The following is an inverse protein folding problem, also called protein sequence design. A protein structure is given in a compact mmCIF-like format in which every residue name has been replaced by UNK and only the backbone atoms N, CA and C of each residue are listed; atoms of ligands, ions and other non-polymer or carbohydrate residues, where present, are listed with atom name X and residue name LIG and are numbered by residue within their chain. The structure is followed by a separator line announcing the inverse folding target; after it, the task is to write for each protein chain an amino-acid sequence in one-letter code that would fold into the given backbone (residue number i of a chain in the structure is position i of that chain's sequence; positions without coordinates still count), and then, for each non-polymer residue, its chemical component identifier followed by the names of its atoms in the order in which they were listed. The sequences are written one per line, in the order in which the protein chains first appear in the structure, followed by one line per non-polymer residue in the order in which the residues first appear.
data_IF_905748427400
#
_entry.id   IF_905748427400
#
_cell.length_a   1.000
_cell.length_b   1.000
_cell.length_c   1.000
_cell.angle_alpha   90.00
_cell.angle_beta   90.00
_cell.angle_gamma   90.00
#
_symmetry.space_group_name_H-M   'P 1'
#
loop_
_entity.id
_entity.type
_entity.pdbx_description
1 polymer ?
#
# COMPACT_ATOMS: atom_id res chain seq x y z
N UNK A 1 1.60 -13.10 3.99
CA UNK A 1 1.95 -14.46 2.47
C UNK A 1 3.51 -14.66 3.05
N UNK A 2 3.75 -15.94 3.48
CA UNK A 2 5.00 -16.52 3.88
C UNK A 2 6.09 -16.23 2.71
N UNK A 3 6.86 -15.50 2.94
CA UNK A 3 7.99 -15.37 1.96
C UNK A 3 9.26 -16.42 1.54
N UNK A 4 9.08 -17.30 2.37
CA UNK A 4 9.58 -18.88 2.27
C UNK A 4 8.32 -19.67 1.29
N UNK A 5 6.43 -19.26 1.01
CA UNK A 5 6.33 -19.90 0.14
C UNK A 5 6.32 -19.36 -1.24
N UNK A 6 6.45 -17.92 -1.14
CA UNK A 6 6.59 -17.03 -2.41
C UNK A 6 7.94 -18.01 -3.19
N UNK A 7 9.01 -17.95 -2.29
CA UNK A 7 10.58 -18.46 -2.94
C UNK A 7 10.30 -19.78 -3.63
N UNK A 8 9.62 -20.73 -2.78
CA UNK A 8 8.81 -21.93 -2.91
C UNK A 8 8.39 -22.17 -4.40
N UNK A 9 7.36 -21.11 -4.51
CA UNK A 9 6.78 -21.39 -5.83
C UNK A 9 7.84 -20.73 -6.95
N UNK A 10 8.42 -19.84 -6.38
CA UNK A 10 9.63 -19.33 -8.05
C UNK A 10 10.24 -20.65 -7.93
N UNK A 11 10.62 -21.00 -7.27
CA UNK A 11 11.44 -22.32 -7.23
C UNK A 11 10.98 -23.50 -8.48
N UNK A 12 9.60 -23.86 -8.37
CA UNK A 12 8.49 -24.76 -8.91
C UNK A 12 8.79 -24.05 -10.73
N UNK A 13 8.42 -22.89 -10.37
CA UNK A 13 8.36 -21.98 -11.98
C UNK A 13 9.12 -22.41 -12.39
N UNK A 14 10.81 -21.70 -12.34
CA UNK A 14 11.97 -22.01 -12.52
C UNK A 14 12.29 -23.08 -12.90
N UNK A 15 12.00 -24.25 -12.29
CA UNK A 15 11.90 -26.15 -12.83
C UNK A 15 11.21 -26.21 -14.10
N UNK A 16 9.95 -25.64 -13.71
CA UNK A 16 8.65 -26.10 -15.07
C UNK A 16 9.89 -25.15 -16.83
N UNK A 17 9.72 -23.90 -16.01
CA UNK A 17 10.62 -23.41 -17.05
C UNK A 17 12.02 -23.97 -17.65
N UNK A 18 13.06 -24.24 -16.88
CA UNK A 18 14.38 -25.41 -17.32
C UNK A 18 14.00 -26.14 -18.52
N UNK A 19 12.67 -27.04 -17.78
CA UNK A 19 11.61 -28.11 -18.40
C UNK A 19 11.09 -28.05 -19.60
N UNK A 20 10.85 -27.07 -20.24
CA UNK A 20 9.82 -26.60 -21.43
C UNK A 20 11.54 -26.08 -22.59
N UNK A 21 12.31 -25.42 -21.66
CA UNK A 21 13.42 -24.68 -22.47
C UNK A 21 14.66 -26.10 -23.42
N UNK A 22 14.72 -27.12 -22.44
CA UNK A 22 15.13 -28.98 -22.81
C UNK A 22 14.35 -29.20 -23.59
N UNK A 23 13.21 -29.57 -23.68
CA UNK A 23 11.81 -29.64 -24.86
C UNK A 23 11.86 -29.27 -25.84
N UNK A 24 11.87 -27.99 -26.22
CA UNK A 24 12.45 -27.53 -27.65
C UNK A 24 13.49 -27.39 -27.98
N UNK A 25 15.48 -27.11 -26.94
CA UNK A 25 16.15 -27.59 -27.71
C UNK A 25 16.24 -29.00 -27.87
N UNK A 26 16.04 -30.10 -27.57
CA UNK A 26 15.75 -31.90 -27.82
C UNK A 26 14.90 -31.70 -29.55
N UNK A 27 13.85 -31.28 -29.55
CA UNK A 27 13.13 -30.89 -30.47
C UNK A 27 13.68 -29.89 -31.77
N UNK A 28 14.17 -29.35 -31.51
CA UNK A 28 15.32 -28.63 -32.46
C UNK A 28 16.33 -29.74 -33.02
N UNK A 29 16.84 -30.40 -32.05
CA UNK A 29 17.94 -31.30 -32.56
C UNK A 29 17.46 -32.87 -33.23
N UNK A 30 15.74 -33.45 -33.46
CA UNK A 30 15.69 -34.24 -34.07
C UNK A 30 15.66 -34.47 -35.29
N UNK A 31 16.46 -34.62 -36.22
CA UNK A 31 16.75 -35.06 -37.59
C UNK A 31 15.37 -34.90 -38.56
N UNK A 32 15.39 -34.19 -39.93
CA UNK A 32 13.98 -34.70 -40.18
C UNK A 32 14.24 -35.83 -41.62
N UNK A 33 13.17 -36.94 -41.27
CA UNK A 33 13.08 -37.55 -42.26
C UNK A 33 11.69 -37.57 -43.45
N UNK A 34 11.61 -38.17 -44.64
CA UNK A 34 11.50 -37.67 -45.55
C UNK A 34 10.44 -37.62 -45.95
N UNK A 35 8.96 -38.13 -44.62
CA UNK A 35 8.13 -38.31 -45.45
C UNK A 35 7.10 -37.43 -44.37
N UNK A 36 7.09 -36.86 -43.30
CA UNK A 36 6.15 -36.46 -42.57
C UNK A 36 6.31 -34.96 -41.39
N UNK A 37 7.22 -34.56 -41.54
CA UNK A 37 8.10 -33.78 -40.27
C UNK A 37 8.52 -32.26 -40.05
N UNK A 38 7.98 -31.49 -41.05
CA UNK A 38 8.22 -30.06 -40.81
C UNK A 38 7.19 -29.32 -40.24
N UNK A 39 6.15 -29.20 -40.87
CA UNK A 39 4.83 -28.51 -40.46
C UNK A 39 3.93 -29.12 -39.11
N UNK A 40 4.33 -30.71 -38.35
CA UNK A 40 4.71 -30.86 -37.38
C UNK A 40 4.90 -30.95 -36.09
N UNK A 41 6.46 -30.32 -36.30
CA UNK A 41 7.66 -30.07 -35.78
C UNK A 41 7.61 -28.01 -35.66
N UNK A 42 7.12 -27.77 -36.85
CA UNK A 42 6.47 -26.91 -36.39
C UNK A 42 5.49 -25.99 -35.68
N UNK A 43 4.24 -26.88 -35.52
CA UNK A 43 3.42 -26.33 -34.94
C UNK A 43 3.42 -27.16 -33.19
N UNK A 44 4.37 -28.07 -33.37
CA UNK A 44 4.66 -28.06 -31.66
C UNK A 44 5.86 -26.71 -31.09
N UNK A 45 6.66 -26.39 -32.01
CA UNK A 45 7.35 -25.58 -31.36
C UNK A 45 6.83 -24.57 -31.74
N UNK A 46 5.72 -23.87 -32.14
CA UNK A 46 4.78 -22.75 -31.71
C UNK A 46 3.97 -23.06 -30.59
N UNK A 47 3.94 -24.08 -29.94
CA UNK A 47 2.80 -24.67 -29.29
C UNK A 47 3.95 -24.05 -27.49
N UNK A 48 5.37 -24.62 -27.93
CA UNK A 48 6.41 -25.02 -26.85
C UNK A 48 6.55 -23.28 -26.76
N UNK A 49 6.68 -22.79 -27.59
CA UNK A 49 6.85 -21.10 -27.52
C UNK A 49 5.80 -20.41 -26.87
N UNK A 50 4.61 -20.58 -27.06
CA UNK A 50 3.58 -20.24 -26.44
C UNK A 50 3.34 -20.59 -24.51
N UNK A 51 3.87 -21.76 -24.49
CA UNK A 51 3.93 -22.21 -23.17
C UNK A 51 4.90 -21.64 -22.58
N UNK A 52 6.09 -21.36 -23.11
CA UNK A 52 7.23 -20.40 -22.35
C UNK A 52 7.03 -19.58 -22.38
N UNK A 53 6.97 -18.50 -23.07
CA UNK A 53 6.32 -17.30 -22.72
C UNK A 53 5.50 -16.84 -21.57
N UNK A 54 4.30 -17.84 -21.56
CA UNK A 54 3.37 -17.69 -20.39
C UNK A 54 4.36 -18.06 -19.16
N UNK A 55 4.76 -18.78 -19.15
CA UNK A 55 6.01 -19.61 -17.76
C UNK A 55 6.91 -17.99 -17.87
N UNK A 56 7.87 -17.45 -18.72
CA UNK A 56 8.42 -16.63 -18.49
C UNK A 56 7.67 -15.57 -17.46
N UNK A 57 6.10 -15.15 -18.13
CA UNK A 57 5.76 -13.84 -17.56
C UNK A 57 5.28 -14.11 -16.27
N UNK A 58 4.81 -15.63 -15.94
CA UNK A 58 4.90 -16.08 -14.29
C UNK A 58 5.58 -15.81 -13.82
N UNK A 59 7.44 -15.92 -14.26
CA UNK A 59 8.39 -16.23 -13.54
C UNK A 59 8.41 -14.77 -13.01
N UNK A 60 8.32 -13.47 -14.19
CA UNK A 60 8.86 -12.51 -14.00
C UNK A 60 7.79 -11.52 -12.41
N UNK A 61 6.68 -11.83 -12.93
CA UNK A 61 5.50 -11.52 -11.84
C UNK A 61 5.67 -12.04 -10.33
N UNK A 62 6.21 -13.58 -10.21
CA UNK A 62 6.94 -14.29 -9.11
C UNK A 62 8.22 -12.95 -8.30
N UNK A 63 9.17 -12.97 -9.22
CA UNK A 63 10.21 -12.32 -9.00
C UNK A 63 9.94 -10.91 -8.47
N UNK A 64 9.09 -10.43 -9.02
CA UNK A 64 8.74 -8.68 -8.63
C UNK A 64 7.89 -8.81 -7.45
N UNK A 65 7.04 -9.91 -7.23
CA UNK A 65 6.27 -9.93 -6.19
C UNK A 65 7.41 -10.18 -4.57
N UNK A 66 8.25 -11.08 -5.04
CA UNK A 66 9.56 -11.76 -4.45
C UNK A 66 10.39 -10.29 -3.45
N UNK A 67 10.72 -9.13 -4.64
CA UNK A 67 11.63 -8.34 -4.31
C UNK A 67 10.59 -6.44 -3.54
N UNK A 68 9.50 -6.91 -3.99
CA UNK A 68 8.28 -6.05 -3.23
C UNK A 68 8.11 -6.62 -1.77
N UNK A 69 8.31 -8.08 -1.15
CA UNK A 69 7.90 -8.37 -0.37
C UNK A 69 9.30 -8.32 0.59
N UNK A 70 10.24 -8.40 0.31
CA UNK A 70 11.79 -8.63 0.76
C UNK A 70 12.11 -6.69 1.15
N UNK A 71 11.63 -5.92 0.01
CA UNK A 71 11.71 -4.27 0.29
C UNK A 71 11.05 -3.80 1.39
N UNK A 72 9.80 -4.82 1.89
CA UNK A 72 8.80 -4.23 2.27
C UNK A 72 9.97 -4.86 4.23
N UNK A 73 9.75 -6.30 3.87
CA UNK A 73 10.58 -6.41 5.28
C UNK A 73 11.91 -5.82 5.39
N UNK A 74 12.72 -4.92 5.01
CA UNK A 74 13.84 -4.52 4.91
C UNK A 74 13.55 -3.13 5.62
N UNK A 75 12.46 -2.24 5.15
CA UNK A 75 12.05 -1.08 5.79
C UNK A 75 11.26 -1.08 6.81
N UNK A 76 10.43 -2.73 7.12
CA UNK A 76 10.02 -2.97 8.23
C UNK A 76 10.98 -2.86 9.45
N UNK A 77 11.92 -3.47 9.07
CA UNK A 77 13.22 -3.62 10.33
C UNK A 77 14.03 -2.61 9.89
N UNK A 78 13.96 -1.72 9.44
CA UNK A 78 14.69 -0.28 9.50
C UNK A 78 13.88 0.70 10.69
N UNK A 79 12.66 0.30 10.13
CA UNK A 79 11.25 1.14 10.83
C UNK A 79 11.49 0.53 12.57
N UNK A 80 11.62 -0.87 12.83
CA UNK A 80 11.96 -1.23 14.15
C UNK A 80 13.16 -0.82 14.89
N UNK A 81 14.36 -0.74 13.86
CA UNK A 81 15.46 -0.35 14.45
C UNK A 81 15.22 0.99 14.56
N UNK A 82 14.67 1.99 14.03
CA UNK A 82 14.82 3.22 14.07
C UNK A 82 13.79 4.17 15.54
N UNK A 83 12.33 3.24 15.50
CA UNK A 83 11.67 3.53 16.56
C UNK A 83 12.40 3.26 17.60
N UNK A 84 12.67 2.06 17.74
CA UNK A 84 13.47 1.25 19.11
C UNK A 84 14.63 2.53 19.47
N UNK A 85 15.20 3.06 18.79
CA UNK A 85 16.27 4.38 18.64
C UNK A 85 15.84 5.50 18.72
N UNK A 86 14.55 5.91 18.73
CA UNK A 86 14.36 7.72 19.04
C UNK A 86 14.36 7.66 20.41
N UNK A 87 15.58 8.24 20.98
CA UNK A 87 15.96 9.17 22.60
C UNK A 87 15.10 10.01 22.40
N UNK A 88 14.51 10.80 23.23
CA UNK A 88 14.19 11.79 23.17
C UNK A 88 14.85 12.29 24.38
N UNK A 89 15.78 13.03 23.89
CA UNK A 89 16.25 14.30 24.95
C UNK A 89 15.36 15.09 24.53
N UNK A 90 15.00 15.73 25.71
CA UNK A 90 14.54 17.07 26.33
C UNK A 90 15.79 17.94 26.81
N UNK A 91 16.15 18.31 25.68
CA UNK A 91 17.12 19.36 25.68
C UNK A 91 16.86 20.53 26.14
N UNK A 92 16.47 20.83 27.50
CA UNK A 92 16.65 22.05 28.14
C UNK A 92 18.13 22.20 28.41
N UNK A 93 18.32 23.84 27.95
CA UNK A 93 20.15 24.19 27.58
C UNK A 93 20.91 23.90 29.13
N UNK A 94 19.97 23.72 30.17
CA UNK A 94 20.61 23.82 31.53
C UNK A 94 20.15 23.38 32.50
N UNK A 95 19.71 21.77 32.02
CA UNK A 95 19.51 21.07 33.43
C UNK A 95 20.24 19.83 33.32
N UNK A 96 20.88 19.54 34.72
CA UNK A 96 22.19 19.02 35.09
C UNK A 96 21.27 17.60 35.24
N UNK A 97 21.52 16.97 34.48
CA UNK A 97 20.74 15.37 34.69
C UNK A 97 21.38 14.01 35.12
N UNK A 98 22.63 14.72 35.77
CA UNK A 98 23.64 13.93 37.02
C UNK A 98 22.98 13.79 38.04
N UNK A 99 22.05 14.56 38.82
CA UNK A 99 20.90 14.44 39.84
C UNK A 99 19.77 13.22 40.13
N UNK A 100 19.57 13.16 38.25
CA UNK A 100 18.29 12.74 38.34
C UNK A 100 18.14 11.02 37.63
N UNK A 101 17.57 10.42 38.21
CA UNK A 101 17.04 9.13 38.08
C UNK A 101 16.21 9.14 36.17
N UNK A 102 17.41 9.26 35.18
CA UNK A 102 16.86 9.31 33.83
C UNK A 102 16.37 7.87 33.60
N UNK A 103 14.75 8.12 33.07
CA UNK A 103 13.74 6.85 32.36
C UNK A 103 14.06 6.92 31.06
N UNK A 104 13.92 5.90 30.30
CA UNK A 104 14.67 5.63 28.90
C UNK A 104 13.01 5.13 28.61
N UNK A 105 12.50 5.98 27.40
CA UNK A 105 11.11 5.58 27.42
C UNK A 105 11.40 4.99 25.75
N UNK A 106 10.91 3.95 25.22
CA UNK A 106 10.93 3.40 24.05
C UNK A 106 9.17 3.88 23.11
N UNK A 107 9.40 4.12 22.19
CA UNK A 107 8.16 4.47 21.24
C UNK A 107 7.28 3.41 20.90
N UNK A 108 6.00 2.70 21.24
CA UNK A 108 5.31 1.22 20.51
C UNK A 108 4.80 1.53 19.02
N UNK A 109 4.81 2.85 18.67
CA UNK A 109 4.35 3.15 17.14
C UNK A 109 5.34 4.13 16.64
N UNK A 110 5.16 4.17 15.33
CA UNK A 110 5.42 5.54 14.28
C UNK A 110 5.03 6.52 14.97
N UNK A 111 5.96 7.41 14.97
CA UNK A 111 5.58 8.73 15.50
C UNK A 111 5.35 9.73 13.80
N UNK A 112 4.52 10.58 14.37
CA UNK A 112 4.76 12.22 13.63
C UNK A 112 6.22 12.73 13.59
N UNK A 113 6.81 12.84 12.57
CA UNK A 113 8.11 13.52 12.70
C UNK A 113 9.43 12.78 12.48
N UNK A 114 9.09 11.52 12.79
CA UNK A 114 10.65 10.61 12.00
C UNK A 114 10.35 10.85 10.39
N UNK A 115 11.92 11.23 9.80
CA UNK A 115 11.77 11.19 8.62
C UNK A 115 11.33 9.54 7.40
N UNK A 116 10.94 8.49 8.20
CA UNK A 116 10.41 7.44 7.54
C UNK A 116 8.89 7.77 7.97
N UNK A 117 8.30 7.91 8.07
CA UNK A 117 6.78 8.31 8.77
C UNK A 117 5.91 8.21 7.79
N UNK A 118 6.36 9.02 6.79
CA UNK A 118 5.63 9.30 5.44
C UNK A 118 5.80 8.58 4.50
N UNK A 119 7.14 7.66 4.17
CA UNK A 119 7.00 6.46 3.33
C UNK A 119 6.18 5.26 3.96
N UNK A 120 6.08 4.87 5.39
CA UNK A 120 5.54 3.71 5.99
C UNK A 120 4.02 4.06 6.00
N UNK A 121 3.38 5.35 6.40
CA UNK A 121 1.97 6.10 6.14
C UNK A 121 1.58 5.50 4.92
N UNK A 122 2.09 6.52 3.43
CA UNK A 122 2.05 5.56 2.00
C UNK A 122 1.89 4.52 1.95
N UNK A 123 2.81 3.70 2.51
CA UNK A 123 3.06 1.77 2.12
C UNK A 123 1.63 1.37 2.87
N UNK A 124 1.47 1.80 3.63
CA UNK A 124 0.25 0.84 4.05
C UNK A 124 -1.11 1.20 3.52
N UNK A 125 -1.43 2.98 3.32
CA UNK A 125 -2.48 3.10 2.24
C UNK A 125 -2.26 2.56 1.54
N UNK A 126 -1.41 2.75 0.72
CA UNK A 126 -1.44 1.60 -0.92
C UNK A 126 -1.67 0.31 -0.47
N UNK A 127 -1.45 -0.27 0.58
CA UNK A 127 -1.78 -1.94 0.22
C UNK A 127 -3.04 -2.24 0.81
N UNK A 128 -3.56 -1.51 1.51
CA UNK A 128 -4.88 -1.80 1.88
C UNK A 128 -6.07 -0.97 1.15
N UNK A 129 -5.67 -0.02 0.50
CA UNK A 129 -6.21 0.58 -0.62
C UNK A 129 -6.55 0.13 -2.02
N UNK A 130 -5.16 -0.86 -2.23
CA UNK A 130 -5.10 -2.10 -3.62
C UNK A 130 -6.30 -3.31 -3.73
N UNK A 131 -6.79 -3.36 -2.36
CA UNK A 131 -7.99 -4.36 -2.07
C UNK A 131 -8.69 -3.83 -3.07
N UNK A 132 -9.34 -2.57 -2.76
CA UNK A 132 -10.57 -2.35 -3.02
C UNK A 132 -10.18 -1.08 -4.67
N UNK A 133 -9.69 -1.65 -5.40
CA UNK A 133 -9.36 -0.99 -6.80
C UNK A 133 -10.97 -1.26 -7.84
N UNK A 134 -11.32 -2.62 -7.85
CA UNK A 134 -12.70 -3.02 -8.36
C UNK A 134 -13.26 -2.26 -7.29
N UNK A 135 -13.91 -2.03 -6.40
CA UNK A 135 -15.52 -1.64 -6.04
C UNK A 135 -15.49 -0.79 -5.23
N UNK A 136 -14.66 0.16 -5.28
CA UNK A 136 -14.52 1.22 -5.03
C UNK A 136 -13.37 2.66 -5.75
N UNK A 137 -13.73 2.27 -6.96
CA UNK A 137 -12.88 3.29 -7.64
C UNK A 137 -12.50 4.24 -7.64
N UNK A 138 -13.17 5.18 -7.04
CA UNK A 138 -13.15 6.49 -7.14
C UNK A 138 -12.69 7.02 -5.44
N UNK A 139 -12.72 6.09 -4.26
CA UNK A 139 -11.79 6.29 -3.13
C UNK A 139 -10.62 5.73 -3.03
N UNK A 140 -10.29 4.89 -4.02
CA UNK A 140 -9.29 4.26 -4.30
C UNK A 140 -7.72 5.08 -5.33
N UNK A 141 -8.86 5.75 -6.18
CA UNK A 141 -8.15 6.87 -6.59
C UNK A 141 -7.44 8.46 -5.61
N UNK A 142 -9.04 8.91 -4.62
CA UNK A 142 -8.40 9.74 -3.78
C UNK A 142 -7.62 9.68 -2.48
N UNK A 143 -7.61 8.32 -2.24
CA UNK A 143 -6.62 7.69 -1.54
C UNK A 143 -5.54 7.98 -1.27
N UNK A 144 -5.27 7.46 -2.53
CA UNK A 144 -3.55 7.88 -3.65
C UNK A 144 -3.33 8.44 -3.74
N UNK A 145 -4.08 9.81 -3.82
CA UNK A 145 -4.13 11.09 -3.74
C UNK A 145 -3.41 11.99 -2.60
N UNK A 146 -3.65 11.03 -1.78
CA UNK A 146 -3.05 11.87 0.02
C UNK A 146 -2.12 12.61 -0.20
N UNK A 147 -1.68 13.87 0.76
CA UNK A 147 -0.46 14.61 0.84
C UNK A 147 -0.06 14.15 2.12
N UNK A 148 0.75 13.05 2.51
CA UNK A 148 1.47 12.79 3.80
C UNK A 148 0.22 12.27 4.26
N UNK A 149 -0.46 12.84 5.31
CA UNK A 149 -1.62 12.29 5.98
C UNK A 149 -3.20 13.39 5.71
N UNK A 150 -2.72 14.20 4.96
CA UNK A 150 -3.85 15.19 4.85
C UNK A 150 -4.46 14.48 3.12
N UNK A 151 -6.24 14.80 3.67
CA UNK A 151 -6.69 14.15 2.67
C UNK A 151 -7.49 15.95 1.39
N UNK A 152 -7.47 15.93 0.40
CA UNK A 152 -7.63 17.36 -0.01
C UNK A 152 -8.38 17.07 -1.59
N UNK A 153 -9.46 16.74 -1.14
CA UNK A 153 -10.40 16.70 -2.79
C UNK A 153 -11.49 17.32 -2.76
N UNK A 154 -12.35 17.34 -4.44
CA UNK A 154 -13.35 17.83 -4.29
C UNK A 154 -14.10 16.33 -5.39
N UNK A 155 -15.40 16.96 -5.29
CA UNK A 155 -16.84 16.55 -5.60
C UNK A 155 -17.82 17.35 -6.35
N UNK A 156 -18.42 17.20 -7.11
CA UNK A 156 -19.08 18.30 -7.73
C UNK A 156 -20.78 17.78 -6.92
N UNK A 157 -20.70 16.26 -6.07
CA UNK A 157 -22.04 16.43 -5.71
C UNK A 157 -22.08 15.79 -4.21
N UNK A 158 -22.96 16.52 -3.43
CA UNK A 158 -23.09 16.16 -2.00
C UNK A 158 -23.40 14.51 -1.72
N UNK A 159 -24.18 14.02 -2.12
CA UNK A 159 -24.64 12.53 -2.49
C UNK A 159 -23.43 11.63 -3.02
N UNK A 160 -22.46 12.01 -3.76
CA UNK A 160 -21.21 10.94 -4.06
C UNK A 160 -20.17 11.65 -3.17
N UNK A 161 -20.40 12.78 -2.42
CA UNK A 161 -19.38 13.40 -1.41
C UNK A 161 -19.39 11.85 0.38
N UNK A 162 -20.95 11.97 -0.05
CA UNK A 162 -21.04 11.04 1.69
C UNK A 162 -20.78 9.72 1.08
N UNK A 163 -20.87 9.02 0.21
CA UNK A 163 -20.40 7.99 -0.78
C UNK A 163 -19.18 7.22 -0.26
N UNK A 164 -18.55 8.57 -0.49
CA UNK A 164 -17.19 8.64 -0.77
C UNK A 164 -16.28 8.79 0.39
N UNK A 165 -17.54 9.54 1.38
CA UNK A 165 -16.88 9.72 2.68
C UNK A 165 -16.50 8.13 3.38
N UNK A 166 -17.90 7.20 3.48
CA UNK A 166 -18.19 6.22 3.97
C UNK A 166 -16.97 5.27 3.28
N UNK A 167 -16.91 5.08 2.59
CA UNK A 167 -16.04 4.06 1.68
C UNK A 167 -14.24 4.36 1.84
N UNK A 168 -14.41 5.31 1.94
CA UNK A 168 -13.03 5.72 2.80
C UNK A 168 -12.80 5.47 4.07
N UNK A 169 -13.85 5.63 5.14
CA UNK A 169 -13.62 5.37 6.69
C UNK A 169 -13.77 4.17 6.24
N UNK A 170 -14.39 2.95 5.80
CA UNK A 170 -13.83 1.46 6.04
C UNK A 170 -12.78 1.13 4.97
N UNK A 171 -12.31 1.49 4.08
CA UNK A 171 -10.74 0.67 3.98
C UNK A 171 -9.55 1.38 4.89
N UNK A 172 -9.50 2.53 5.69
CA UNK A 172 -8.80 3.02 5.86
C UNK A 172 -8.88 2.53 7.37
N UNK A 173 -10.01 2.41 8.12
CA UNK A 173 -10.99 1.50 9.33
C UNK A 173 -10.27 -0.06 9.58
N UNK A 174 -10.43 -0.52 7.82
CA UNK A 174 -9.85 -1.82 8.51
C UNK A 174 -8.13 -2.16 8.22
N UNK A 175 -7.25 -1.04 8.09
CA UNK A 175 -6.23 -0.45 8.47
C UNK A 175 -5.59 0.32 9.61
N UNK A 176 -6.91 0.16 10.10
CA UNK A 176 -6.55 0.54 12.21
C UNK A 176 -6.34 2.06 11.93
N UNK A 177 -6.72 2.76 10.89
CA UNK A 177 -6.52 4.25 10.63
C UNK A 177 -7.82 4.62 10.58
N UNK A 178 -7.91 5.93 11.60
CA UNK A 178 -9.28 6.47 11.75
C UNK A 178 -9.33 8.22 10.91
N UNK A 179 -9.91 8.15 9.89
CA UNK A 179 -10.34 9.56 9.26
C UNK A 179 -11.10 10.55 9.96
N UNK A 180 -10.53 11.61 10.17
CA UNK A 180 -11.02 12.25 11.06
C UNK A 180 -11.36 13.58 10.61
N UNK A 181 -12.16 14.73 10.82
CA UNK A 181 -11.96 16.57 11.06
C UNK A 181 -12.49 16.44 9.61
N UNK A 182 -13.41 16.02 9.22
CA UNK A 182 -14.27 16.39 7.87
C UNK A 182 -14.73 17.43 8.05
N UNK A 183 -14.59 18.17 7.11
CA UNK A 183 -14.97 19.45 6.52
C UNK A 183 -15.49 19.78 5.08
N UNK A 184 -16.26 20.63 4.88
CA UNK A 184 -16.97 20.70 3.50
C UNK A 184 -17.60 21.92 3.43
N UNK A 185 -17.67 22.83 2.15
CA UNK A 185 -18.15 24.08 2.08
C UNK A 185 -19.99 23.48 1.73
N UNK A 186 -20.53 22.16 2.19
CA UNK A 186 -21.80 21.88 1.88
C UNK A 186 -22.76 21.83 3.42
N UNK A 187 -23.70 22.33 3.84
CA UNK A 187 -24.09 22.19 4.87
C UNK A 187 -24.88 21.02 5.20
N UNK A 188 -25.35 20.39 3.60
CA UNK A 188 -25.92 19.05 4.05
C UNK A 188 -25.33 18.34 4.06
N UNK A 189 -24.05 18.33 4.11
CA UNK A 189 -22.80 17.36 3.99
C UNK A 189 -22.22 17.22 6.25
N UNK A 190 -22.69 18.28 6.63
CA UNK A 190 -22.12 18.43 7.39
C UNK A 190 -23.17 18.06 8.79
N UNK A 191 -23.96 18.73 8.32
CA UNK A 191 -25.68 17.80 9.05
C UNK A 191 -25.57 16.74 8.82
N UNK A 192 -25.55 15.87 7.89
CA UNK A 192 -25.68 14.21 7.58
C UNK A 192 -24.23 13.53 8.63
N UNK A 193 -22.98 13.93 8.65
CA UNK A 193 -21.81 14.05 9.06
C UNK A 193 -22.11 13.73 10.91
N UNK A 194 -22.91 14.90 11.20
CA UNK A 194 -23.05 15.84 12.72
C UNK A 194 -24.43 14.25 12.74
N UNK A 195 -25.22 13.82 12.26
CA UNK A 195 -26.50 12.38 12.32
C UNK A 195 -25.67 11.59 12.35
N UNK A 196 -24.49 10.98 11.28
CA UNK A 196 -23.74 9.62 11.62
C UNK A 196 -22.45 9.70 12.57
N UNK A 197 -22.65 11.11 13.79
CA UNK A 197 -21.39 11.03 14.30
C UNK A 197 -20.08 10.96 14.17
N UNK A 198 -19.97 11.35 12.81
CA UNK A 198 -18.59 11.77 12.49
C UNK A 198 -17.72 12.81 13.15
N UNK A 199 -16.43 13.09 12.95
CA UNK A 199 -15.66 13.84 13.58
C UNK A 199 -15.58 15.03 12.48
N UNK A 200 -16.28 16.27 12.66
CA UNK A 200 -16.57 17.44 11.53
C UNK A 200 -16.39 18.78 11.95
N UNK A 201 -15.63 19.43 10.85
CA UNK A 201 -15.74 21.25 11.48
C UNK A 201 -16.74 21.53 10.71
N UNK A 202 -16.73 22.88 11.16
CA UNK A 202 -17.48 24.09 10.41
C UNK A 202 -16.42 24.85 9.76
N UNK A 203 -16.70 24.85 8.02
CA UNK A 203 -15.97 26.42 7.10
C UNK A 203 -17.52 26.76 6.80
N UNK A 204 -16.84 28.26 6.36
CA UNK A 204 -17.92 29.30 6.12
C UNK A 204 -18.37 29.04 4.54
N UNK A 205 -19.53 29.05 4.62
CA UNK A 205 -20.35 28.82 3.28
C UNK A 205 -19.38 29.83 2.21
N UNK A 206 -19.38 29.40 1.35
CA UNK A 206 -19.02 30.24 -0.39
C UNK A 206 -20.09 29.47 -1.39
N UNK A 207 -20.63 30.23 -1.78
CA UNK A 207 -21.72 29.54 -2.77
C UNK A 207 -21.18 30.18 -4.04
N UNK A 208 -21.10 28.51 -4.95
CA UNK A 208 -20.61 29.25 -6.44
C UNK A 208 -19.93 27.93 -6.80
N UNK A 209 -18.82 27.53 -5.86
CA UNK A 209 -18.14 26.68 -5.86
C UNK A 209 -17.89 25.59 -5.63
N UNK A 210 -17.58 24.15 -6.51
CA UNK A 210 -17.16 22.78 -6.55
C UNK A 210 -16.80 22.47 -5.07
N UNK A 211 -18.10 21.32 -4.44
CA UNK A 211 -17.25 21.23 -3.50
C UNK A 211 -16.09 20.89 -2.71
N UNK A 212 -16.01 21.14 -1.85
CA UNK A 212 -14.44 20.34 -1.74
C UNK A 212 -14.66 19.99 -0.01
N UNK A 213 -14.16 18.86 -0.16
CA UNK A 213 -13.83 17.47 1.10
C UNK A 213 -12.69 17.95 1.17
N UNK A 214 -12.13 18.20 2.33
CA UNK A 214 -11.07 17.86 3.10
C UNK A 214 -11.07 17.02 4.46
N UNK A 215 -10.23 16.51 4.49
CA UNK A 215 -10.30 15.49 5.50
C UNK A 215 -8.78 15.52 6.47
N UNK A 216 -8.75 16.15 7.41
CA UNK A 216 -7.26 16.13 8.05
C UNK A 216 -7.01 15.16 8.65
N UNK A 217 -6.18 14.91 9.25
CA UNK A 217 -5.52 13.80 10.24
C UNK A 217 -4.58 14.20 11.16
N UNK A 218 -5.35 14.84 12.10
CA UNK A 218 -4.81 15.47 13.36
C UNK A 218 -5.63 14.96 15.02
N UNK A 219 -4.73 14.62 15.84
CA UNK A 219 -4.25 14.91 16.42
C UNK A 219 -3.15 14.20 17.39
N UNK A 220 -1.95 13.84 17.49
CA UNK A 220 -1.08 13.49 19.19
C UNK A 220 -2.02 12.22 19.70
N UNK A 221 -1.28 11.21 19.59
CA UNK A 221 -1.05 9.53 20.35
C UNK A 221 -0.57 10.59 21.59
N UNK A 222 -1.46 10.97 22.68
CA UNK A 222 -1.06 10.86 24.35
C UNK A 222 0.29 9.58 24.49
N UNK A 223 1.63 9.76 24.53
CA UNK A 223 2.31 8.76 24.95
C UNK A 223 1.84 7.98 26.05
N UNK A 224 0.65 6.98 25.52
CA UNK A 224 0.36 6.03 26.60
C UNK A 224 1.67 5.16 26.65
N UNK A 225 2.17 5.61 28.38
CA UNK A 225 3.64 5.15 28.55
C UNK A 225 2.08 3.69 29.67
N UNK A 226 2.62 2.30 29.17
CA UNK A 226 2.62 1.53 29.75
C UNK A 226 3.37 0.98 30.40
#
# INVERSE_FOLDING_TARGET
MDLERLKEKRKILRMSFTKHLTKIETTLSKEISVEFNKEAKLKELLSLKSQLTEKLNELIKADENIQLQIKVSEMAADTHHRVKNIKIEKVKPNLDLSSHNVETFHYTRVTFGVKCSPFLLAAVIRLHVEKYINKYKKAYEMLNELYVDDLINSTSNTTEALQLNEEMIHILGEAGMNLRRWTANSTTLHEAWKRANIDCWKTSEKSGVQQRVTCRRYEHCPIVCE
#
